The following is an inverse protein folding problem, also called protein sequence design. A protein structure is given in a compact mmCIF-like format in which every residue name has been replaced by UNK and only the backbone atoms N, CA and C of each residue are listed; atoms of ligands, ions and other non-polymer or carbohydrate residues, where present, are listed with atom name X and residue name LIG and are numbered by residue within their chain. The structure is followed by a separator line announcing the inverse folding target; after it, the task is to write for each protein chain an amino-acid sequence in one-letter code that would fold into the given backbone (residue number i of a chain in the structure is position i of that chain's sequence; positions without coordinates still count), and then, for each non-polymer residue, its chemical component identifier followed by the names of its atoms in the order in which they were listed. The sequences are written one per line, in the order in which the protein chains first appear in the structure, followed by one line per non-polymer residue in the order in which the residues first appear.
data_IF_284001610816
#
_entry.id   IF_284001610816
#
_cell.length_a   1.000
_cell.length_b   1.000
_cell.length_c   1.000
_cell.angle_alpha   90.00
_cell.angle_beta   90.00
_cell.angle_gamma   90.00
#
_symmetry.space_group_name_H-M   'P 1'
#
loop_
_entity.id
_entity.type
_entity.pdbx_description
1 polymer ?
#
# COMPACT_ATOMS: atom_id res chain seq x y z
N UNK A 1 -2.41 10.34 -14.54
CA UNK A 1 -4.16 10.46 -13.83
C UNK A 1 -4.99 10.09 -14.44
N UNK A 2 -5.54 10.47 -15.68
CA UNK A 2 -6.88 9.92 -15.97
C UNK A 2 -6.85 8.53 -16.53
N UNK A 3 -6.20 7.72 -16.98
CA UNK A 3 -6.37 6.53 -17.39
C UNK A 3 -5.97 5.69 -16.39
N UNK A 4 -5.57 5.98 -15.14
CA UNK A 4 -4.69 5.37 -14.06
C UNK A 4 -6.59 5.05 -13.41
N UNK A 5 -7.24 6.28 -13.21
CA UNK A 5 -8.36 6.43 -12.68
C UNK A 5 -9.28 5.71 -12.75
N UNK A 6 -9.49 5.73 -14.36
CA UNK A 6 -10.79 4.80 -15.49
C UNK A 6 -9.94 3.67 -15.09
N UNK A 7 -8.96 2.42 -15.44
CA UNK A 7 -8.81 1.76 -15.33
C UNK A 7 -8.70 1.26 -14.11
N UNK A 8 -8.27 1.83 -12.66
CA UNK A 8 -8.39 1.60 -11.26
C UNK A 8 -9.82 1.28 -10.97
N UNK A 9 -11.09 2.30 -11.66
CA UNK A 9 -12.55 1.64 -11.01
C UNK A 9 -13.51 0.89 -12.45
N UNK A 10 -12.77 0.74 -13.60
CA UNK A 10 -12.98 -0.27 -13.77
C UNK A 10 -12.90 -1.44 -14.26
N UNK A 11 -11.74 -1.89 -13.90
CA UNK A 11 -11.40 -3.23 -13.94
C UNK A 11 -11.66 -4.06 -12.98
N UNK A 12 -11.98 -5.31 -13.06
CA UNK A 12 -11.81 -6.61 -12.20
C UNK A 12 -10.47 -6.65 -10.89
N UNK A 13 -10.61 -6.18 -9.63
CA UNK A 13 -9.98 -5.76 -8.32
C UNK A 13 -9.75 -3.80 -9.15
N UNK A 14 -9.30 -4.08 -7.73
CA UNK A 14 -8.55 -2.45 -7.64
C UNK A 14 -7.36 -2.62 -8.04
N UNK A 15 -6.86 -3.13 -9.39
CA UNK A 15 -5.48 -2.78 -10.02
C UNK A 15 -5.27 -2.41 -10.87
N UNK A 16 -4.55 -1.55 -11.31
CA UNK A 16 -4.13 -0.40 -12.39
C UNK A 16 -3.84 -2.43 -13.58
N UNK A 17 -4.20 -1.97 -14.46
CA UNK A 17 -4.19 -3.35 -15.69
C UNK A 17 -4.91 -4.66 -14.98
N UNK A 18 -5.98 -4.32 -13.98
CA UNK A 18 -6.55 -5.58 -13.75
C UNK A 18 -6.87 -5.96 -15.03
N UNK A 19 -8.17 -6.70 -14.31
CA UNK A 19 -8.51 -7.77 -15.98
C UNK A 19 -9.96 -6.61 -16.12
N UNK A 20 -10.39 -6.51 -18.08
CA UNK A 20 -11.76 -6.10 -18.00
C UNK A 20 -12.90 -6.92 -17.54
N UNK A 21 -13.78 -5.65 -16.86
CA UNK A 21 -14.93 -6.18 -16.62
C UNK A 21 -16.07 -5.70 -17.33
N UNK A 22 -17.40 -6.33 -17.28
CA UNK A 22 -18.68 -5.96 -17.81
C UNK A 22 -19.00 -4.74 -17.27
N UNK A 23 -18.46 -3.96 -16.12
CA UNK A 23 -18.32 -2.64 -15.87
C UNK A 23 -17.92 -1.48 -16.71
N UNK A 24 -17.14 -2.04 -17.09
CA UNK A 24 -17.05 -1.11 -18.78
C UNK A 24 -17.56 -0.73 -19.93
N UNK A 25 -18.66 -1.50 -20.19
CA UNK A 25 -19.84 -1.05 -21.03
C UNK A 25 -20.56 -0.33 -20.04
N UNK A 26 -20.72 -0.04 -18.74
CA UNK A 26 -21.93 0.31 -18.24
C UNK A 26 -21.67 2.25 -18.35
N UNK A 27 -22.36 2.56 -18.79
CA UNK A 27 -22.73 4.59 -18.93
C UNK A 27 -22.75 4.93 -18.11
N UNK A 28 -23.78 4.36 -16.97
CA UNK A 28 -23.97 4.86 -15.77
C UNK A 28 -22.44 5.08 -14.69
N UNK A 29 -21.84 3.96 -14.90
CA UNK A 29 -20.70 4.32 -14.36
C UNK A 29 -19.81 4.98 -14.83
N UNK A 30 -19.73 5.00 -15.83
CA UNK A 30 -18.54 6.40 -16.61
C UNK A 30 -19.26 7.89 -16.19
N UNK A 31 -20.51 7.97 -16.01
CA UNK A 31 -21.08 8.82 -15.93
C UNK A 31 -21.12 9.57 -14.69
N UNK A 32 -20.92 8.19 -14.02
CA UNK A 32 -20.35 9.18 -11.76
C UNK A 32 -19.22 9.32 -11.97
N UNK A 33 -17.73 8.50 -13.08
CA UNK A 33 -16.69 8.65 -12.72
C UNK A 33 -16.50 10.38 -13.28
N UNK A 34 -17.16 10.25 -14.14
CA UNK A 34 -16.71 11.80 -15.05
C UNK A 34 -17.05 12.79 -13.70
N UNK A 35 -18.62 12.72 -13.30
CA UNK A 35 -19.38 14.08 -12.54
C UNK A 35 -18.24 13.72 -11.23
N UNK A 36 -17.52 12.71 -10.60
CA UNK A 36 -16.37 12.75 -9.67
C UNK A 36 -15.66 13.67 -9.63
N UNK A 37 -14.92 13.28 -11.08
CA UNK A 37 -13.45 14.53 -11.71
C UNK A 37 -14.21 15.71 -11.82
N UNK A 38 -14.95 16.06 -12.50
CA UNK A 38 -15.42 17.27 -12.57
C UNK A 38 -15.59 18.20 -11.24
N UNK A 39 -16.12 17.31 -10.19
CA UNK A 39 -16.45 18.21 -8.95
C UNK A 39 -15.34 18.03 -7.98
N UNK A 40 -13.83 17.57 -8.48
CA UNK A 40 -12.91 17.68 -7.92
C UNK A 40 -12.12 18.60 -7.92
N UNK A 41 -11.86 19.23 -6.64
CA UNK A 41 -11.06 20.78 -6.59
C UNK A 41 -10.46 20.79 -5.09
N UNK A 42 -9.53 20.45 -5.25
CA UNK A 42 -8.64 20.67 -3.87
C UNK A 42 -7.36 21.95 -4.40
N UNK A 43 -7.57 23.11 -3.61
CA UNK A 43 -6.67 24.08 -4.00
C UNK A 43 -5.39 23.73 -3.15
N UNK A 44 -5.97 23.31 -2.01
CA UNK A 44 -4.38 22.88 -0.93
C UNK A 44 -3.74 21.55 -1.16
N UNK A 45 -4.10 20.85 -2.36
CA UNK A 45 -3.48 19.63 -2.60
C UNK A 45 -2.42 20.11 -3.72
N UNK A 46 -1.13 20.16 -3.49
CA UNK A 46 0.24 19.57 -4.15
C UNK A 46 0.78 18.53 -4.51
N UNK A 47 0.68 18.44 -6.01
CA UNK A 47 1.11 16.92 -6.23
C UNK A 47 2.88 17.01 -6.95
N UNK A 48 3.88 16.14 -6.44
CA UNK A 48 5.15 16.70 -6.87
C UNK A 48 5.62 14.64 -7.17
N UNK A 49 6.60 14.67 -8.35
CA UNK A 49 7.20 13.53 -8.64
C UNK A 49 8.74 13.47 -8.27
N UNK A 50 8.98 12.96 -7.44
CA UNK A 50 10.69 12.78 -7.07
C UNK A 50 10.89 11.46 -6.47
N UNK A 51 12.33 11.10 -6.35
CA UNK A 51 12.42 10.45 -5.40
C UNK A 51 12.62 10.99 -3.88
N UNK A 52 12.26 10.27 -2.39
CA UNK A 52 12.44 9.99 -1.55
C UNK A 52 13.20 10.97 -0.94
N UNK A 53 14.85 10.52 -1.42
CA UNK A 53 16.44 11.02 -1.31
C UNK A 53 16.04 12.28 -1.68
N UNK A 54 15.13 13.09 -2.46
CA UNK A 54 15.44 14.48 -2.52
C UNK A 54 14.60 14.98 -2.02
N UNK A 55 13.01 14.37 -1.59
CA UNK A 55 11.85 15.21 -1.37
C UNK A 55 12.18 15.27 0.29
N UNK A 56 12.44 14.59 1.17
CA UNK A 56 12.24 14.31 2.27
C UNK A 56 13.25 15.17 3.08
N UNK A 57 14.21 15.87 2.22
CA UNK A 57 15.71 16.68 3.22
C UNK A 57 14.96 18.18 2.90
N UNK A 58 13.67 18.58 1.72
CA UNK A 58 13.41 19.43 1.55
C UNK A 58 11.95 20.24 2.35
N UNK A 59 11.60 19.24 3.22
CA UNK A 59 10.29 19.33 4.68
C UNK A 59 11.09 18.69 5.94
N UNK A 60 12.39 19.26 6.11
CA UNK A 60 13.14 18.72 7.61
C UNK A 60 12.27 19.15 8.37
N UNK A 61 11.11 19.84 8.85
CA UNK A 61 10.03 19.86 10.20
C UNK A 61 8.83 19.24 10.24
N UNK A 62 8.50 19.15 8.56
CA UNK A 62 7.21 18.74 8.61
C UNK A 62 6.89 17.69 9.15
N UNK A 63 5.20 17.28 9.66
CA UNK A 63 4.63 15.67 9.40
C UNK A 63 4.83 15.23 7.73
N UNK A 64 5.56 13.82 8.03
CA UNK A 64 5.21 12.84 7.05
C UNK A 64 4.96 11.84 7.11
N UNK A 65 4.00 11.58 6.03
CA UNK A 65 3.47 10.04 6.03
C UNK A 65 4.26 9.47 5.06
N UNK A 66 4.96 8.27 4.98
CA UNK A 66 5.61 7.40 4.49
C UNK A 66 4.63 5.96 4.18
N UNK A 67 4.44 5.35 3.24
CA UNK A 67 4.50 3.90 2.51
C UNK A 67 5.33 3.22 1.50
N UNK A 68 6.58 3.07 1.78
CA UNK A 68 7.17 2.84 1.05
C UNK A 68 7.57 1.41 0.65
N UNK A 69 7.73 0.98 -0.30
CA UNK A 69 7.90 -0.24 -0.69
C UNK A 69 8.21 -1.67 0.43
N UNK A 70 7.34 -2.62 1.12
CA UNK A 70 8.19 -3.33 2.19
C UNK A 70 9.18 -4.09 1.68
N UNK A 71 9.56 -4.43 3.27
CA UNK A 71 11.12 -4.87 2.96
C UNK A 71 10.93 -6.16 2.80
N UNK A 72 11.72 -6.29 1.70
CA UNK A 72 12.15 -8.23 1.40
C UNK A 72 13.41 -8.94 2.26
N UNK A 73 12.75 -9.53 3.29
CA UNK A 73 13.69 -10.29 3.86
C UNK A 73 13.87 -11.52 2.82
N UNK A 74 15.40 -11.64 2.63
CA UNK A 74 15.59 -12.96 2.05
C UNK A 74 15.73 -14.12 2.26
N UNK A 75 15.08 -13.97 3.51
CA UNK A 75 14.95 -15.67 3.88
C UNK A 75 13.23 -15.97 4.45
N UNK A 76 12.59 -14.96 4.18
CA UNK A 76 10.88 -14.90 4.37
C UNK A 76 10.62 -15.45 3.16
N UNK A 77 9.30 -16.26 2.94
CA UNK A 77 8.69 -16.99 2.02
C UNK A 77 7.78 -15.22 1.15
N UNK A 78 7.65 -14.10 1.82
CA UNK A 78 7.77 -12.85 1.26
C UNK A 78 5.63 -13.75 1.02
N UNK A 79 4.97 -14.91 1.15
CA UNK A 79 3.81 -14.73 1.32
C UNK A 79 2.51 -13.55 1.37
N UNK A 80 2.97 -12.80 2.26
CA UNK A 80 1.94 -11.80 2.55
C UNK A 80 2.16 -10.82 1.05
N UNK A 81 3.52 -10.25 0.84
CA UNK A 81 3.36 -9.40 -0.64
C UNK A 81 3.25 -10.37 -1.80
N UNK A 82 3.27 -12.00 -2.34
CA UNK A 82 3.26 -12.41 -3.14
C UNK A 82 1.41 -12.43 -3.44
N UNK A 83 0.86 -12.37 -2.15
CA UNK A 83 -0.41 -12.82 -2.35
C UNK A 83 -1.43 -10.83 -2.46
N UNK A 84 -0.77 -9.95 -2.06
CA UNK A 84 -0.82 -8.31 -2.35
C UNK A 84 -0.98 -8.30 -3.84
N UNK A 85 0.39 -8.81 -4.41
CA UNK A 85 0.29 -8.22 -5.67
C UNK A 85 0.90 -9.35 -6.82
N UNK A 86 -0.44 -10.62 -6.78
CA UNK A 86 -0.15 -11.91 -7.75
C UNK A 86 0.16 -11.82 -8.82
N UNK A 87 0.28 -10.12 -9.50
CA UNK A 87 0.08 -9.99 -11.29
C UNK A 87 1.72 -9.38 -11.55
N UNK A 88 2.15 -8.76 -10.36
CA UNK A 88 3.15 -7.94 -10.48
C UNK A 88 4.67 -8.74 -9.85
N UNK A 89 5.80 -8.22 -10.87
CA UNK A 89 6.90 -8.89 -10.17
C UNK A 89 7.36 -8.28 -9.53
N UNK A 90 7.08 -8.50 -7.97
CA UNK A 90 7.40 -8.18 -6.80
C UNK A 90 9.27 -7.49 -6.72
N UNK A 91 9.74 -8.41 -7.04
CA UNK A 91 11.18 -7.89 -6.78
C UNK A 91 11.48 -6.92 -7.52
N UNK A 92 10.88 -6.41 -8.87
CA UNK A 92 10.98 -5.34 -9.29
C UNK A 92 10.89 -3.90 -8.76
N UNK A 93 10.29 -4.26 -7.63
CA UNK A 93 9.32 -2.79 -6.89
C UNK A 93 9.80 -2.84 -5.90
N UNK A 94 10.60 -3.74 -5.25
CA UNK A 94 11.02 -3.69 -3.53
C UNK A 94 12.38 -4.10 -3.17
N UNK A 95 12.96 -4.59 -4.38
CA UNK A 95 14.42 -5.27 -4.16
C UNK A 95 15.65 -4.23 -4.29
N UNK A 96 15.21 -3.05 -4.82
CA UNK A 96 15.49 -1.59 -5.47
C UNK A 96 15.39 -0.83 -4.24
N UNK A 97 14.64 -0.70 -3.42
CA UNK A 97 14.53 -0.19 -2.68
C UNK A 97 15.57 0.55 -1.58
N UNK A 98 16.16 1.64 -1.35
CA UNK A 98 17.16 1.65 -0.38
C UNK A 98 16.67 1.96 0.90
N UNK A 99 16.55 1.09 1.73
CA UNK A 99 15.95 1.02 3.32
C UNK A 99 16.39 1.17 4.43
N UNK A 100 17.87 1.48 4.18
CA UNK A 100 18.91 1.79 5.39
C UNK A 100 18.83 3.37 4.94
N UNK A 101 18.54 4.20 3.66
CA UNK A 101 18.95 5.26 3.51
C UNK A 101 17.36 5.73 3.78
N UNK A 102 16.75 5.50 3.65
CA UNK A 102 15.08 5.48 4.24
C UNK A 102 15.16 5.74 5.33
N UNK A 103 15.93 4.90 6.35
CA UNK A 103 16.26 4.47 7.71
C UNK A 103 16.99 5.74 8.32
N UNK A 104 18.16 6.38 7.55
CA UNK A 104 19.04 7.70 7.86
C UNK A 104 18.67 8.98 7.45
N UNK A 105 17.92 8.91 6.85
CA UNK A 105 16.74 10.24 6.36
C UNK A 105 15.82 10.95 7.90
N UNK A 106 14.91 9.74 7.91
CA UNK A 106 14.12 9.85 8.57
C UNK A 106 14.71 10.32 10.21
N UNK A 107 15.94 9.49 10.94
CA UNK A 107 16.87 9.61 11.64
C UNK A 107 17.05 11.32 11.81
N UNK A 108 17.94 11.63 11.14
CA UNK A 108 17.94 13.52 10.75
C UNK A 108 16.84 14.29 10.33
N UNK A 109 15.45 13.62 10.08
CA UNK A 109 14.14 14.21 10.28
C UNK A 109 13.65 15.01 11.43
N UNK A 110 13.39 15.98 11.84
CA UNK A 110 13.28 17.26 13.01
C UNK A 110 11.69 17.25 12.62
N UNK A 111 11.27 17.31 11.64
CA UNK A 111 9.45 17.10 12.27
C UNK A 111 9.29 15.71 12.52
N UNK A 112 7.54 15.67 13.06
CA UNK A 112 6.93 14.43 13.15
C UNK A 112 7.15 13.44 11.66
N UNK A 113 6.73 11.89 11.80
CA UNK A 113 6.38 11.08 10.85
C UNK A 113 5.74 9.87 11.22
N UNK A 114 5.07 9.28 10.27
CA UNK A 114 4.21 7.65 10.34
C UNK A 114 4.94 7.26 9.54
N UNK A 115 4.99 6.35 9.96
CA UNK A 115 5.34 5.02 7.99
C UNK A 115 5.38 3.84 8.62
N UNK A 116 4.72 3.27 7.31
CA UNK A 116 3.95 1.58 7.69
C UNK A 116 5.06 1.17 6.88
N UNK A 117 4.67 -0.11 7.43
CA UNK A 117 5.53 -1.25 6.97
C UNK A 117 5.54 -2.67 7.17
N UNK A 118 5.92 -3.39 6.62
CA UNK A 118 5.64 -5.21 6.93
C UNK A 118 6.40 -5.64 8.52
N UNK A 119 5.88 -5.99 8.99
CA UNK A 119 6.46 -6.43 10.78
C UNK A 119 7.35 -7.71 10.54
N UNK A 120 8.89 -6.86 10.30
CA UNK A 120 10.21 -7.96 10.38
C UNK A 120 11.18 -7.59 11.20
N UNK A 121 11.97 -8.60 12.03
CA UNK A 121 12.57 -7.90 12.39
C UNK A 121 14.05 -6.89 12.26
N UNK A 122 13.87 -7.01 11.31
CA UNK A 122 14.93 -6.00 10.18
C UNK A 122 14.11 -4.57 10.46
N UNK A 123 12.81 -4.22 10.21
CA UNK A 123 12.51 -3.24 10.61
C UNK A 123 11.94 -2.71 12.21
N UNK A 124 11.99 -3.61 12.96
CA UNK A 124 11.53 -3.12 14.34
C UNK A 124 13.48 -2.69 15.19
N UNK A 125 14.17 -3.45 13.91
CA UNK A 125 16.24 -2.78 14.80
C UNK A 125 15.86 -1.79 13.86
N UNK A 126 15.61 -1.36 12.45
CA UNK A 126 15.72 0.19 12.20
C UNK A 126 15.31 0.99 12.76
N UNK A 127 13.67 0.76 13.41
CA UNK A 127 13.07 1.97 13.80
C UNK A 127 12.73 1.41 15.45
N UNK A 128 13.64 0.54 16.28
CA UNK A 128 13.22 0.46 17.69
C UNK A 128 13.52 1.68 18.79
N UNK A 129 13.98 2.72 18.57
CA UNK A 129 13.98 3.85 19.06
C UNK A 129 12.69 4.70 19.36
N UNK A 130 11.55 4.46 18.49
CA UNK A 130 10.74 4.95 18.16
C UNK A 130 9.13 4.33 18.60
N UNK A 131 8.39 4.52 18.37
CA UNK A 131 6.99 4.31 18.42
C UNK A 131 6.56 3.43 18.05
N UNK A 132 6.12 1.97 18.46
CA UNK A 132 5.78 1.21 17.18
C UNK A 132 4.61 0.52 17.91
N UNK A 133 3.24 0.11 16.38
CA UNK A 133 2.25 0.29 16.81
C UNK A 133 2.20 -0.61 15.82
N UNK A 134 1.31 -1.91 16.42
CA UNK A 134 0.68 -2.73 15.71
C UNK A 134 -0.43 -3.07 14.90
N UNK A 135 -1.18 -2.24 14.48
CA UNK A 135 -2.42 -2.53 13.87
C UNK A 135 -3.46 -4.20 13.69
N UNK A 136 -4.30 -4.07 14.23
CA UNK A 136 -4.80 -5.36 14.12
C UNK A 136 -6.16 -5.25 12.86
N UNK A 137 -5.88 -5.33 11.87
CA UNK A 137 -6.72 -5.36 10.90
C UNK A 137 -7.14 -6.56 9.74
N UNK A 138 -7.95 -6.86 9.09
CA UNK A 138 -8.23 -8.24 8.27
C UNK A 138 -8.01 -7.65 6.91
N UNK A 139 -7.31 -7.90 6.13
CA UNK A 139 -7.46 -7.54 4.70
C UNK A 139 -8.97 -8.65 3.87
N UNK A 140 -9.81 -7.78 3.85
CA UNK A 140 -10.36 -8.28 2.88
C UNK A 140 -10.03 -8.01 1.51
N UNK A 141 -9.41 -9.12 0.68
CA UNK A 141 -8.76 -8.98 -0.53
C UNK A 141 -10.14 -9.06 -1.35
N UNK A 142 -11.20 -9.28 -1.12
CA UNK A 142 -12.38 -9.59 -2.21
C UNK A 142 -13.70 -9.35 -1.53
N UNK A 143 -13.94 -8.15 -2.21
CA UNK A 143 -15.28 -6.89 -1.97
C UNK A 143 -16.52 -7.77 -2.94
N UNK A 144 -16.50 -9.28 -3.25
CA UNK A 144 -17.27 -10.39 -4.24
C UNK A 144 -16.83 -11.92 -3.56
N UNK A 145 -15.85 -12.19 -3.38
CA UNK A 145 -16.16 -13.93 -2.99
C UNK A 145 -16.77 -13.79 -1.17
N UNK A 146 -17.83 -13.94 -1.14
CA UNK A 146 -18.16 -14.42 -0.05
C UNK A 146 -18.16 -15.94 0.02
N UNK A 147 -17.48 -16.43 -0.85
CA UNK A 147 -17.41 -18.43 -0.98
C UNK A 147 -16.03 -18.54 -0.52
N UNK A 148 -16.06 -19.19 0.41
CA UNK A 148 -14.78 -19.52 0.65
C UNK A 148 -14.64 -21.04 -0.10
N UNK A 149 -14.00 -21.45 -1.10
CA UNK A 149 -13.43 -22.30 -1.70
C UNK A 149 -13.61 -23.67 -1.13
N UNK A 150 -14.48 -24.23 -1.91
CA UNK A 150 -14.43 -26.03 -1.36
C UNK A 150 -13.06 -26.86 -0.52
N UNK A 151 -12.57 -26.47 -1.10
CA UNK A 151 -10.95 -26.92 -0.57
C UNK A 151 -10.25 -26.42 0.77
N UNK A 152 -10.74 -25.16 1.16
CA UNK A 152 -10.34 -23.93 2.37
C UNK A 152 -11.35 -24.45 2.99
N UNK A 153 -13.02 -25.04 3.02
CA UNK A 153 -13.91 -25.40 3.68
C UNK A 153 -13.50 -26.74 4.52
N UNK A 154 -12.78 -27.93 3.23
CA UNK A 154 -12.27 -28.93 4.11
C UNK A 154 -11.47 -29.22 4.55
N UNK A 155 -10.66 -27.77 4.78
CA UNK A 155 -9.35 -27.28 5.80
C UNK A 155 -9.68 -26.86 7.20
N UNK A 156 -11.09 -26.92 7.52
CA UNK A 156 -11.60 -26.04 8.46
C UNK A 156 -11.57 -24.35 8.69
N UNK A 157 -11.47 -24.06 7.36
CA UNK A 157 -11.00 -22.43 7.20
C UNK A 157 -12.39 -21.86 7.12
N UNK A 158 -12.26 -21.29 8.30
CA UNK A 158 -13.93 -20.30 8.36
C UNK A 158 -14.01 -19.20 7.33
N UNK A 159 -13.13 -18.46 7.64
CA UNK A 159 -13.17 -16.78 6.68
C UNK A 159 -11.82 -17.13 5.67
N UNK A 160 -11.94 -16.14 4.51
CA UNK A 160 -10.52 -15.69 3.55
C UNK A 160 -9.85 -14.63 4.25
N UNK A 161 -10.54 -14.34 5.39
CA UNK A 161 -9.69 -13.12 6.09
C UNK A 161 -7.98 -13.44 6.45
N UNK A 162 -6.78 -12.48 6.05
CA UNK A 162 -5.99 -12.70 6.51
C UNK A 162 -5.28 -11.43 7.30
N UNK A 163 -4.83 -11.87 8.63
CA UNK A 163 -4.61 -10.64 9.73
C UNK A 163 -3.36 -9.89 9.36
N UNK A 164 -3.21 -8.72 9.35
CA UNK A 164 -2.06 -7.68 8.95
C UNK A 164 -0.99 -8.40 9.47
N UNK A 165 -0.01 -8.21 8.87
CA UNK A 165 1.22 -8.68 9.49
C UNK A 165 2.20 -7.05 9.46
N UNK A 166 1.49 -5.96 9.85
CA UNK A 166 1.97 -4.35 9.23
C UNK A 166 2.33 -3.75 10.55
N UNK A 167 3.25 -3.02 11.06
CA UNK A 167 3.73 -2.39 11.79
C UNK A 167 3.84 -0.77 11.20
N UNK A 168 2.95 0.12 12.49
CA UNK A 168 3.25 1.43 12.36
C UNK A 168 4.22 2.29 13.12
N UNK A 169 4.83 2.88 12.75
CA UNK A 169 6.09 3.45 13.27
C UNK A 169 5.54 5.25 13.41
N UNK A 170 6.31 5.29 14.35
CA UNK A 170 5.99 6.84 14.88
C UNK A 170 7.10 8.06 15.35
N UNK A 171 6.98 9.04 14.89
CA UNK A 171 8.00 9.73 15.56
C UNK A 171 6.94 11.26 15.97
N UNK A 172 6.77 11.68 17.45
CA UNK A 172 5.41 12.51 17.20
C UNK A 172 6.49 13.53 17.95
#
# INVERSE_FOLDING_TARGET
AAYYYFNHNLSYGPMYLGWMSKIYQSQTKWDKMIKYIRKYNNPDLHIQKGSFEEVIPNYPNDLIYLDPPYYLDKDSDNKMLKGMYPNCNIDVHHSGFNHELLRDLLHNHKGSFILSYNNCETIREYYREYTLLYPEWHYSYQAGEKRIGKYKKERGVEHSKKDSHEILILKL
#
